data_IF_497550683409
#
_entry.id   IF_497550683409
#
_cell.length_a   1.000
_cell.length_b   1.000
_cell.length_c   1.000
_cell.angle_alpha   90.00
_cell.angle_beta   90.00
_cell.angle_gamma   90.00
#
_symmetry.space_group_name_H-M   'P 1'
#
loop_
_entity.id
_entity.type
_entity.pdbx_description
1 polymer ?
#
# COMPACT_ATOMS: atom_id res chain seq x y z
N UNK A 1 2.59 1.04 -1.80
CA UNK A 1 3.52 0.82 -0.76
C UNK A 1 2.30 1.33 0.47
N UNK A 2 2.52 0.38 1.49
CA UNK A 2 1.33 0.07 3.05
C UNK A 2 2.45 0.88 4.01
N UNK A 3 1.48 1.65 4.91
CA UNK A 3 2.17 2.17 6.11
C UNK A 3 3.26 1.23 7.22
N UNK A 4 4.02 1.77 7.44
CA UNK A 4 4.97 0.63 9.05
C UNK A 4 3.80 0.64 9.93
N UNK A 5 4.46 -0.27 10.67
CA UNK A 5 3.94 -0.61 11.93
C UNK A 5 4.76 0.33 12.83
N UNK A 6 3.85 1.17 13.53
CA UNK A 6 5.08 1.79 14.84
C UNK A 6 5.46 1.04 15.91
N UNK A 7 6.14 1.36 16.60
CA UNK A 7 7.42 0.46 17.49
C UNK A 7 6.66 -0.22 18.45
N UNK A 8 5.36 0.60 18.89
CA UNK A 8 4.14 -0.27 20.02
C UNK A 8 4.13 -1.81 19.20
N UNK A 9 3.40 -1.45 18.01
CA UNK A 9 2.62 -2.64 17.53
C UNK A 9 3.42 -3.95 16.60
N UNK A 10 4.77 -3.62 16.49
CA UNK A 10 5.99 -4.34 16.35
C UNK A 10 6.04 -5.03 17.69
N UNK A 11 6.30 -4.54 18.61
CA UNK A 11 6.75 -4.95 20.54
C UNK A 11 5.23 -6.02 20.55
N UNK A 12 4.38 -5.90 20.20
CA UNK A 12 3.57 -6.29 20.25
C UNK A 12 2.79 -7.52 19.73
N UNK A 13 3.71 -7.19 18.25
CA UNK A 13 3.49 -9.04 17.70
C UNK A 13 2.30 -8.38 16.40
N UNK A 14 1.90 -7.50 16.30
CA UNK A 14 0.79 -6.94 15.57
C UNK A 14 0.87 -7.46 14.24
N UNK A 15 -0.42 -8.06 13.55
CA UNK A 15 -0.45 -9.10 12.45
C UNK A 15 -0.98 -8.21 11.46
N UNK A 16 -0.42 -8.32 10.23
CA UNK A 16 -1.23 -7.35 8.86
C UNK A 16 -1.08 -8.23 8.14
N UNK A 17 -2.14 -9.06 8.03
CA UNK A 17 -3.02 -10.24 6.92
C UNK A 17 -2.96 -9.49 5.98
N UNK A 18 -4.01 -8.52 5.81
CA UNK A 18 -4.08 -7.70 4.25
C UNK A 18 -3.15 -7.38 3.69
N UNK A 19 -1.82 -7.46 4.23
CA UNK A 19 -0.93 -6.98 3.17
C UNK A 19 -0.25 -8.74 2.17
N UNK A 20 -0.92 -9.69 2.85
CA UNK A 20 -0.50 -10.77 2.41
C UNK A 20 -1.20 -10.69 0.92
N UNK A 21 -2.35 -10.61 1.71
CA UNK A 21 -3.87 -10.37 0.39
C UNK A 21 -3.73 -9.09 -0.94
N UNK A 22 -2.58 -7.68 -0.39
CA UNK A 22 -2.44 -6.95 -1.53
C UNK A 22 -1.24 -7.31 -2.36
N UNK A 23 -0.01 -8.38 -1.46
CA UNK A 23 0.52 -9.01 -2.31
C UNK A 23 0.69 -9.83 -3.32
N UNK A 24 -0.86 -10.81 -3.04
CA UNK A 24 -1.05 -11.69 -4.28
C UNK A 24 -1.70 -11.13 -4.94
N UNK A 25 -2.69 -9.86 -4.94
CA UNK A 25 -3.99 -9.24 -6.29
C UNK A 25 -2.52 -8.39 -7.11
N UNK A 26 -1.18 -8.48 -6.16
CA UNK A 26 -0.58 -7.22 -7.01
C UNK A 26 0.60 -8.25 -7.84
N UNK A 27 0.72 -9.10 -7.16
CA UNK A 27 1.64 -10.45 -8.43
C UNK A 27 0.64 -10.84 -9.23
N UNK A 28 -0.64 -11.08 -9.55
CA UNK A 28 -1.69 -11.57 -10.46
C UNK A 28 -1.74 -10.45 -11.49
N UNK A 29 -1.67 -9.34 -10.82
CA UNK A 29 -1.32 -7.80 -11.77
C UNK A 29 -0.12 -7.48 -12.31
N UNK A 30 1.23 -8.24 -12.51
CA UNK A 30 2.09 -8.14 -13.21
C UNK A 30 3.10 -7.48 -12.46
N UNK A 31 2.96 -7.10 -10.98
CA UNK A 31 4.22 -6.14 -10.31
C UNK A 31 4.74 -7.40 -9.19
N UNK A 32 5.74 -7.86 -9.36
CA UNK A 32 6.86 -8.64 -9.03
C UNK A 32 7.44 -8.16 -7.89
N UNK A 33 7.53 -6.53 -7.32
CA UNK A 33 8.35 -6.30 -6.41
C UNK A 33 7.81 -6.42 -4.92
N UNK A 34 8.27 -6.40 -3.85
CA UNK A 34 7.73 -6.74 -2.47
C UNK A 34 6.71 -5.04 -2.24
N UNK A 35 5.92 -5.25 -1.17
CA UNK A 35 5.04 -3.92 -0.70
C UNK A 35 6.30 -3.16 -0.35
N UNK A 36 6.18 -1.89 -1.16
CA UNK A 36 7.09 -0.48 -0.11
C UNK A 36 6.75 -0.52 1.35
N UNK A 37 7.13 -0.07 1.90
CA UNK A 37 7.05 0.22 3.64
C UNK A 37 7.74 1.63 3.62
N UNK A 38 6.24 2.92 4.19
CA UNK A 38 6.78 4.14 4.69
C UNK A 38 6.40 4.26 6.01
N UNK A 39 6.99 4.89 7.29
CA UNK A 39 7.13 5.16 8.05
C UNK A 39 5.97 5.79 8.07
N UNK A 40 4.94 6.19 9.25
CA UNK A 40 3.82 6.71 9.71
C UNK A 40 3.25 8.40 9.18
N UNK A 41 4.12 8.60 10.11
CA UNK A 41 4.38 10.30 9.69
C UNK A 41 4.85 10.59 7.87
N UNK A 42 5.30 9.89 7.51
CA UNK A 42 5.80 10.10 6.11
C UNK A 42 4.72 9.64 5.27
N UNK A 43 3.84 8.56 5.37
CA UNK A 43 3.01 7.80 4.90
C UNK A 43 1.62 9.28 4.56
N UNK A 44 1.42 9.56 6.07
CA UNK A 44 0.28 10.89 5.93
C UNK A 44 1.15 11.85 4.90
N UNK A 45 2.35 12.52 5.37
CA UNK A 45 2.61 13.71 4.12
C UNK A 45 2.70 13.02 2.95
N UNK A 46 2.58 11.83 2.27
CA UNK A 46 2.67 11.48 0.76
C UNK A 46 0.92 11.42 0.47
N UNK A 47 0.29 11.07 1.67
CA UNK A 47 -1.48 10.66 1.03
C UNK A 47 -1.62 12.49 1.02
N UNK A 48 -1.21 13.23 2.10
CA UNK A 48 -2.08 14.59 1.48
C UNK A 48 -1.34 15.44 0.20
N UNK A 49 -0.27 14.58 -0.53
CA UNK A 49 0.32 14.66 -1.84
C UNK A 49 -0.34 13.87 -2.65
N UNK A 50 -1.34 13.13 -2.62
CA UNK A 50 -1.99 12.24 -3.74
C UNK A 50 -2.82 12.83 -4.21
N UNK A 51 -2.87 12.48 -5.49
CA UNK A 51 -4.15 12.99 -6.48
C UNK A 51 -5.56 13.06 -5.89
N UNK A 52 -5.79 11.58 -5.00
CA UNK A 52 -7.25 11.69 -4.70
C UNK A 52 -6.84 10.09 -3.39
N UNK A 53 -7.81 10.73 -2.56
CA UNK A 53 -7.65 9.57 -1.06
C UNK A 53 -9.29 8.95 -2.16
N UNK A 54 -9.02 7.77 -1.48
CA UNK A 54 -10.80 6.74 -1.36
C UNK A 54 -10.84 6.62 -0.20
N UNK A 55 -11.58 6.91 0.36
CA UNK A 55 -12.33 7.24 1.84
C UNK A 55 -13.02 5.21 1.34
N UNK A 56 -12.71 4.24 2.26
CA UNK A 56 -13.29 2.79 1.98
C UNK A 56 -14.28 2.19 3.55
N UNK A 57 -14.99 1.52 3.02
CA UNK A 57 -14.94 0.39 4.56
C UNK A 57 -14.39 -0.57 4.97
N UNK A 58 -13.13 -0.36 4.61
CA UNK A 58 -12.24 -1.44 5.12
C UNK A 58 -12.19 -1.48 6.61
N UNK A 59 -11.81 -2.27 7.37
CA UNK A 59 -11.44 -2.19 8.94
C UNK A 59 -10.57 -2.80 9.11
N UNK A 60 -9.49 -3.68 8.62
CA UNK A 60 -8.57 -4.22 8.21
C UNK A 60 -7.36 -2.85 9.44
N UNK A 61 -6.64 -3.53 9.95
CA UNK A 61 -5.13 -2.63 10.84
C UNK A 61 -4.33 -2.23 9.69
N UNK A 62 -4.03 -1.19 9.42
CA UNK A 62 -2.72 -0.86 8.08
C UNK A 62 -3.08 -1.47 7.02
N UNK A 63 -4.29 -1.40 6.37
CA UNK A 63 -5.27 -1.44 5.06
C UNK A 63 -4.59 -0.39 4.06
N UNK A 64 -4.37 0.70 4.85
CA UNK A 64 -3.75 1.78 3.89
C UNK A 64 -3.21 1.37 2.95
N UNK A 65 -3.21 1.60 1.74
CA UNK A 65 -2.45 1.37 0.40
C UNK A 65 -2.25 3.20 -0.14
N UNK A 66 -1.18 3.43 -0.82
CA UNK A 66 -0.70 4.19 -1.60
C UNK A 66 -0.41 3.54 -3.25
N UNK A 67 -1.02 3.58 -4.15
CA UNK A 67 -0.65 3.33 -5.69
C UNK A 67 -0.22 4.31 -6.70
N UNK A 68 1.10 4.68 -7.13
CA UNK A 68 1.73 5.37 -8.01
C UNK A 68 1.19 4.62 -9.61
N UNK A 69 0.64 5.45 -10.68
CA UNK A 69 0.38 5.75 -11.30
C UNK A 69 1.61 5.59 -12.26
N UNK A 70 1.69 4.05 -13.37
CA UNK A 70 2.53 3.81 -14.15
C UNK A 70 2.60 5.10 -15.58
N UNK A 71 3.54 4.69 -16.48
CA UNK A 71 3.18 4.94 -18.11
C UNK A 71 2.60 3.67 -18.63
N UNK A 72 1.57 3.73 -20.00
CA UNK A 72 1.70 2.93 -20.50
C UNK A 72 2.42 3.33 -21.64
N UNK A 73 2.68 2.02 -22.13
CA UNK A 73 3.66 2.13 -23.28
C UNK A 73 2.93 1.45 -24.60
N UNK A 74 3.51 2.31 -25.75
CA UNK A 74 2.32 2.39 -27.05
C UNK A 74 2.21 1.33 -27.32
N UNK A 75 2.74 0.10 -27.34
CA UNK A 75 2.37 -1.20 -27.40
C UNK A 75 0.90 -2.13 -26.29
N UNK A 76 1.11 -1.24 -25.51
CA UNK A 76 -0.06 -1.34 -24.29
C UNK A 76 -1.32 -1.31 -24.32
N UNK A 77 -1.61 -0.05 -25.51
CA UNK A 77 -2.64 0.37 -25.67
C UNK A 77 -3.50 -0.01 -27.12
N UNK A 78 -3.01 -1.18 -27.46
CA UNK A 78 -4.53 -2.15 -28.26
C UNK A 78 -4.99 -2.92 -27.87
#
# INVERSE_FOLDING_TARGET
MVMELVPSDRKSGLLTPVWTSYQSILSRAGYEFSLGMVERFAFYERAKKAFAVVATGETALYGNLILKKGVLAPKDLC
#
